data_IF_384101009180
#
_entry.id   IF_384101009180
#
_cell.length_a   1.000
_cell.length_b   1.000
_cell.length_c   1.000
_cell.angle_alpha   90.00
_cell.angle_beta   90.00
_cell.angle_gamma   90.00
#
_symmetry.space_group_name_H-M   'P 1'
#
loop_
_entity.id
_entity.type
_entity.pdbx_description
1 polymer ?
#
# COMPACT_ATOMS: atom_id res chain seq x y z
N UNK A 1 -51.20 26.90 8.36
CA UNK A 1 -50.89 26.94 9.89
C UNK A 1 -49.74 27.16 10.62
N UNK A 2 -48.93 28.18 9.92
CA UNK A 2 -47.96 28.39 10.96
C UNK A 2 -48.37 29.51 12.30
N UNK A 3 -47.86 30.19 13.49
CA UNK A 3 -46.15 29.60 13.56
C UNK A 3 -45.69 28.42 15.07
N UNK A 4 -44.71 28.49 15.61
CA UNK A 4 -43.93 29.63 16.09
C UNK A 4 -42.65 29.09 17.04
N UNK A 5 -41.47 28.65 17.29
CA UNK A 5 -40.98 30.48 17.78
C UNK A 5 -40.50 30.39 19.30
N UNK A 6 -39.86 30.20 19.37
CA UNK A 6 -39.03 31.12 20.76
C UNK A 6 -38.71 30.47 22.25
N UNK A 7 -38.02 31.04 23.22
CA UNK A 7 -37.46 31.24 24.65
C UNK A 7 -37.79 30.02 25.76
N UNK A 8 -37.03 29.42 26.09
CA UNK A 8 -36.50 28.72 27.15
C UNK A 8 -34.91 27.92 27.21
N UNK A 9 -34.41 28.01 27.56
CA UNK A 9 -34.06 27.90 28.79
C UNK A 9 -32.28 29.03 28.59
N UNK A 10 -32.19 30.40 29.12
CA UNK A 10 -30.58 30.83 29.47
C UNK A 10 -30.56 30.47 30.55
N UNK A 11 -29.44 30.06 30.94
CA UNK A 11 -28.33 29.50 32.11
C UNK A 11 -27.56 30.27 32.90
N UNK A 12 -28.95 30.98 33.95
CA UNK A 12 -28.04 32.10 35.08
C UNK A 12 -26.93 32.67 35.49
N UNK A 13 -26.60 33.41 35.14
CA UNK A 13 -24.82 33.62 35.48
C UNK A 13 -25.25 33.80 37.53
N UNK A 14 -24.51 33.47 38.06
CA UNK A 14 -24.47 33.63 39.42
C UNK A 14 -24.28 35.24 40.14
N UNK A 15 -24.29 35.75 40.92
CA UNK A 15 -24.79 37.61 40.77
C UNK A 15 -23.86 37.43 41.99
N UNK A 16 -22.42 38.23 42.00
CA UNK A 16 -22.11 38.92 43.23
C UNK A 16 -21.16 38.22 44.37
N UNK A 17 -20.61 38.67 45.30
CA UNK A 17 -20.85 40.34 45.78
C UNK A 17 -19.83 41.50 45.46
N UNK A 18 -20.24 42.42 45.31
CA UNK A 18 -19.28 43.85 45.50
C UNK A 18 -18.61 43.70 46.86
N UNK A 19 -16.81 43.68 46.41
CA UNK A 19 -16.19 44.30 47.75
C UNK A 19 -15.88 45.64 47.20
N UNK A 20 -16.29 46.63 47.85
CA UNK A 20 -15.78 48.33 48.11
C UNK A 20 -13.99 47.86 48.42
N UNK A 21 -13.49 48.30 47.81
CA UNK A 21 -11.66 48.64 48.18
C UNK A 21 -11.07 49.97 47.81
N UNK A 22 -10.91 50.45 48.68
CA UNK A 22 -9.72 52.15 48.43
C UNK A 22 -8.87 51.98 47.33
N UNK A 23 -9.26 52.79 45.99
CA UNK A 23 -8.12 52.94 45.17
C UNK A 23 -6.90 53.33 45.61
N UNK A 24 -6.44 52.28 46.18
CA UNK A 24 -4.69 52.70 46.44
C UNK A 24 -4.10 52.61 44.72
N UNK A 25 -3.20 54.23 44.93
CA UNK A 25 -2.92 54.45 43.48
C UNK A 25 -1.19 53.83 43.49
N UNK A 26 -1.65 52.12 43.37
CA UNK A 26 -0.44 51.02 42.55
C UNK A 26 -0.13 51.57 41.50
N UNK A 27 1.34 52.17 41.15
CA UNK A 27 1.48 52.81 39.79
C UNK A 27 1.65 51.49 38.72
N UNK A 28 0.90 51.24 37.87
CA UNK A 28 1.02 49.85 36.59
C UNK A 28 2.31 49.87 36.36
N UNK A 29 3.20 49.13 36.98
CA UNK A 29 4.37 48.39 36.41
C UNK A 29 4.07 47.18 35.21
N UNK A 30 3.90 47.97 34.21
CA UNK A 30 4.01 47.20 33.09
C UNK A 30 4.73 46.10 33.41
N UNK A 31 4.01 44.67 33.39
CA UNK A 31 4.75 43.50 33.48
C UNK A 31 6.03 43.15 32.11
N UNK A 32 6.77 43.48 32.28
CA UNK A 32 8.28 43.65 31.64
C UNK A 32 8.59 42.54 30.71
N UNK A 33 8.27 42.72 28.84
CA UNK A 33 8.29 42.00 28.62
C UNK A 33 9.69 41.11 28.37
N UNK A 34 9.51 39.90 28.79
CA UNK A 34 10.88 39.41 28.86
C UNK A 34 11.51 38.86 27.41
N UNK A 35 13.10 39.42 27.34
CA UNK A 35 13.50 39.96 25.72
C UNK A 35 13.54 38.72 25.63
N UNK A 36 12.92 38.55 23.82
CA UNK A 36 12.64 38.13 22.92
C UNK A 36 14.28 37.01 22.80
N UNK A 37 14.24 35.77 23.09
CA UNK A 37 15.38 35.15 23.04
C UNK A 37 15.75 34.40 21.44
N UNK A 38 17.28 34.39 20.96
CA UNK A 38 17.32 34.15 19.52
C UNK A 38 16.60 33.29 19.29
N UNK A 39 16.05 33.28 18.26
CA UNK A 39 14.94 32.02 17.34
C UNK A 39 14.08 32.39 16.31
N UNK A 40 13.41 31.29 15.90
CA UNK A 40 12.73 32.05 14.84
C UNK A 40 11.00 31.99 14.87
N UNK A 41 10.16 33.49 14.44
CA UNK A 41 8.99 34.09 14.81
C UNK A 41 8.70 33.97 13.70
N UNK A 42 7.15 34.39 13.64
CA UNK A 42 6.76 34.78 12.23
C UNK A 42 7.03 36.11 11.70
N UNK A 43 6.84 35.92 10.92
CA UNK A 43 7.69 37.72 9.90
C UNK A 43 6.79 38.82 10.46
N UNK A 44 7.12 39.83 10.90
CA UNK A 44 6.64 41.09 11.21
C UNK A 44 6.02 41.71 10.11
N UNK A 45 6.61 41.33 8.98
CA UNK A 45 6.10 41.68 7.85
C UNK A 45 4.76 41.37 7.26
N UNK A 46 4.13 40.31 7.93
CA UNK A 46 3.04 39.99 7.83
C UNK A 46 2.97 38.63 6.80
N UNK A 47 4.50 38.45 6.27
CA UNK A 47 4.62 36.97 5.71
C UNK A 47 4.34 35.81 5.99
N UNK A 48 3.76 35.01 5.31
CA UNK A 48 3.92 33.52 5.60
C UNK A 48 4.77 32.83 6.29
N UNK A 49 6.06 33.02 6.17
CA UNK A 49 7.49 32.84 6.80
C UNK A 49 7.81 33.20 7.73
N UNK A 50 9.18 32.59 8.49
CA UNK A 50 9.72 32.69 9.77
C UNK A 50 10.77 33.85 9.63
N UNK A 51 10.75 34.44 10.16
CA UNK A 51 12.00 35.91 10.35
C UNK A 51 12.84 35.08 11.82
N UNK A 52 14.06 35.30 11.54
CA UNK A 52 14.97 35.08 13.03
C UNK A 52 15.38 36.58 13.64
N UNK A 53 15.18 36.33 14.72
CA UNK A 53 15.45 37.35 15.98
C UNK A 53 16.94 36.89 16.02
N UNK A 54 17.25 37.80 16.46
CA UNK A 54 19.29 37.46 16.76
C UNK A 54 19.13 37.59 18.69
N UNK A 55 17.83 38.38 18.78
CA UNK A 55 18.21 38.59 20.71
C UNK A 55 18.10 40.17 20.36
N UNK A 56 18.45 40.84 19.65
CA UNK A 56 18.37 42.45 19.47
C UNK A 56 17.61 43.15 18.19
N UNK A 57 17.36 42.87 17.53
CA UNK A 57 16.40 42.70 16.05
C UNK A 57 15.89 41.88 15.06
N UNK A 58 15.62 41.88 14.24
CA UNK A 58 15.35 41.00 13.37
C UNK A 58 16.05 41.15 12.26
N UNK A 59 16.87 39.94 11.19
CA UNK A 59 17.14 39.64 10.79
C UNK A 59 16.69 39.35 9.34
N UNK A 60 17.70 39.55 8.37
CA UNK A 60 16.90 39.21 6.53
C UNK A 60 16.84 37.83 6.68
N UNK A 61 16.93 37.03 7.81
CA UNK A 61 17.07 35.37 7.46
C UNK A 61 15.82 34.99 7.45
N UNK A 62 15.31 34.30 6.38
CA UNK A 62 13.75 33.93 6.24
C UNK A 62 13.73 32.71 6.21
N UNK A 63 13.02 31.62 6.81
CA UNK A 63 12.54 30.22 6.71
C UNK A 63 11.09 30.07 6.17
N UNK A 64 10.75 29.73 5.25
CA UNK A 64 9.54 29.01 4.75
C UNK A 64 9.40 27.54 5.28
N UNK A 65 8.71 27.68 6.46
CA UNK A 65 8.32 26.95 7.49
C UNK A 65 7.39 25.44 6.90
N UNK A 66 8.52 24.38 7.01
CA UNK A 66 7.34 22.75 6.39
C UNK A 66 6.19 22.86 6.67
N UNK A 67 5.27 22.85 5.34
CA UNK A 67 4.13 22.48 5.77
C UNK A 67 3.80 20.93 5.36
N UNK A 68 3.31 20.37 6.16
CA UNK A 68 3.21 18.85 5.57
C UNK A 68 2.03 18.77 4.58
N UNK A 69 0.59 19.74 5.07
CA UNK A 69 -0.12 19.92 4.17
C UNK A 69 -0.21 20.71 2.76
N UNK A 70 0.79 21.92 2.83
CA UNK A 70 1.07 22.24 1.42
C UNK A 70 2.80 21.21 0.49
N UNK A 71 3.07 20.10 0.81
CA UNK A 71 3.51 19.24 0.91
C UNK A 71 2.67 18.07 0.15
N UNK A 72 1.77 17.84 0.84
CA UNK A 72 0.95 16.67 0.56
C UNK A 72 -0.06 17.12 -0.66
N UNK A 73 -0.50 18.69 -1.12
CA UNK A 73 -1.27 19.21 -2.17
C UNK A 73 -0.29 19.44 -3.29
N UNK A 74 1.19 19.66 -3.14
CA UNK A 74 1.59 19.85 -4.68
C UNK A 74 1.82 17.86 -4.49
N UNK A 75 1.33 16.95 -4.49
CA UNK A 75 1.60 15.70 -4.58
C UNK A 75 0.06 15.04 -4.96
N UNK A 76 -0.34 16.28 -5.21
CA UNK A 76 -1.97 15.79 -5.91
C UNK A 76 -1.77 15.34 -7.64
N UNK A 77 -2.27 14.57 -8.09
CA UNK A 77 -2.01 14.69 -9.63
C UNK A 77 -3.20 15.45 -10.02
N UNK A 78 -2.88 15.96 -11.03
CA UNK A 78 -4.28 16.51 -11.74
C UNK A 78 -5.48 16.42 -11.95
N UNK A 79 -6.40 17.05 -11.82
CA UNK A 79 -8.22 16.48 -11.80
C UNK A 79 -8.67 15.28 -12.80
N UNK A 80 -9.00 14.01 -12.58
CA UNK A 80 -9.72 13.10 -13.71
C UNK A 80 -7.94 12.16 -13.87
N UNK A 81 -7.06 12.34 -13.40
CA UNK A 81 -5.93 11.80 -13.85
C UNK A 81 -6.24 10.05 -13.18
N UNK A 82 -6.77 8.61 -14.08
CA UNK A 82 -7.07 7.72 -13.72
C UNK A 82 -5.65 6.93 -13.63
N UNK A 83 -5.56 6.37 -12.32
CA UNK A 83 -4.41 5.48 -12.26
C UNK A 83 -4.77 4.01 -12.61
N UNK A 84 -5.55 3.97 -13.64
CA UNK A 84 -5.81 2.36 -14.04
C UNK A 84 -5.26 2.27 -15.52
N UNK A 85 -4.00 1.36 -15.57
CA UNK A 85 -3.28 1.00 -16.95
C UNK A 85 -4.05 -0.47 -17.12
N UNK A 86 -3.23 -0.95 -18.39
CA UNK A 86 -3.85 -2.40 -18.90
C UNK A 86 -3.04 -3.10 -17.96
N UNK A 87 -1.26 -2.48 -18.03
CA UNK A 87 -0.05 -3.20 -17.13
C UNK A 87 -0.30 -3.50 -16.29
N UNK A 88 -1.01 -3.40 -15.14
CA UNK A 88 -1.59 -3.83 -13.48
C UNK A 88 -2.20 -4.89 -13.62
N UNK A 89 -3.28 -4.75 -14.74
CA UNK A 89 -3.99 -6.28 -14.58
C UNK A 89 -3.52 -7.44 -14.87
N UNK A 90 -2.53 -7.26 -16.42
CA UNK A 90 -1.15 -8.00 -16.53
C UNK A 90 -0.58 -8.71 -15.44
N UNK A 91 -0.01 -7.47 -14.67
CA UNK A 91 0.46 -8.32 -13.47
C UNK A 91 0.05 -9.12 -12.74
N UNK A 92 -1.22 -8.60 -12.01
CA UNK A 92 -2.21 -9.16 -11.45
C UNK A 92 -2.51 -10.99 -12.02
N UNK A 93 -2.71 -10.78 -13.10
CA UNK A 93 -3.23 -12.03 -14.03
C UNK A 93 -2.73 -12.89 -14.48
N UNK A 94 -1.16 -12.45 -14.92
CA UNK A 94 -0.15 -13.46 -15.80
C UNK A 94 0.34 -14.35 -14.70
N UNK A 95 0.09 -14.30 -13.52
CA UNK A 95 0.76 -15.53 -12.24
C UNK A 95 -0.32 -16.54 -12.69
N UNK A 96 -1.58 -16.46 -13.05
CA UNK A 96 -2.63 -17.39 -13.11
C UNK A 96 -2.20 -18.26 -14.59
N UNK A 97 -1.70 -18.11 -15.36
CA UNK A 97 -0.98 -18.81 -16.23
C UNK A 97 -0.58 -19.97 -16.32
N UNK A 98 1.12 -19.70 -15.40
CA UNK A 98 1.55 -20.98 -15.12
C UNK A 98 0.43 -21.79 -13.97
N UNK A 99 0.11 -21.25 -12.98
CA UNK A 99 -0.55 -21.52 -12.16
C UNK A 99 -1.97 -22.89 -12.93
N UNK A 100 -2.45 -22.67 -13.80
CA UNK A 100 -3.37 -23.35 -14.42
C UNK A 100 -2.75 -24.24 -15.35
N UNK A 101 -1.37 -23.86 -15.83
CA UNK A 101 -0.39 -25.11 -16.17
C UNK A 101 -0.54 -26.17 -15.34
N UNK A 102 -0.05 -26.54 -14.02
CA UNK A 102 -0.32 -27.30 -13.52
C UNK A 102 -1.73 -28.15 -13.40
N UNK A 103 -2.79 -27.88 -13.89
CA UNK A 103 -3.84 -28.39 -13.74
C UNK A 103 -3.72 -29.51 -15.07
N UNK A 104 -2.97 -29.41 -15.87
CA UNK A 104 -1.81 -30.03 -17.15
C UNK A 104 -1.24 -31.36 -17.16
N UNK A 105 -0.65 -31.88 -15.67
CA UNK A 105 -0.16 -32.42 -15.48
C UNK A 105 -0.30 -33.72 -15.48
N UNK A 106 -0.02 -34.69 -15.59
CA UNK A 106 -0.28 -36.19 -15.15
C UNK A 106 0.04 -36.38 -13.51
N UNK A 107 -0.65 -35.67 -12.60
CA UNK A 107 -0.59 -36.17 -11.03
C UNK A 107 -0.49 -37.47 -11.24
N UNK A 108 -1.66 -38.25 -11.28
CA UNK A 108 -1.77 -40.01 -11.29
C UNK A 108 -1.12 -40.73 -11.71
N UNK A 109 -0.76 -40.55 -12.66
CA UNK A 109 0.77 -41.52 -13.43
C UNK A 109 2.32 -41.01 -12.95
N UNK A 110 2.49 -39.83 -12.34
CA UNK A 110 3.51 -39.62 -11.46
C UNK A 110 3.61 -40.35 -10.42
N UNK A 111 2.51 -40.11 -9.30
CA UNK A 111 2.15 -40.85 -7.99
C UNK A 111 2.58 -42.01 -7.96
N UNK A 112 1.56 -43.02 -9.30
CA UNK A 112 2.06 -44.08 -9.77
C UNK A 112 3.36 -44.47 -10.33
N UNK A 113 4.24 -44.15 -10.85
CA UNK A 113 5.40 -44.05 -10.66
C UNK A 113 6.64 -43.91 -9.87
N UNK A 114 6.36 -42.75 -9.14
CA UNK A 114 6.78 -42.48 -7.79
C UNK A 114 6.78 -44.21 -6.83
N UNK A 115 5.22 -44.51 -6.52
CA UNK A 115 5.16 -45.48 -5.79
C UNK A 115 5.83 -47.03 -6.42
N UNK A 116 5.70 -47.22 -7.31
CA UNK A 116 6.17 -48.51 -8.40
C UNK A 116 7.64 -48.54 -8.16
N UNK A 117 8.63 -47.48 -8.21
CA UNK A 117 9.91 -47.80 -8.68
C UNK A 117 10.75 -47.71 -7.24
N UNK A 118 11.07 -48.29 -6.65
CA UNK A 118 12.17 -48.48 -5.70
C UNK A 118 13.71 -47.47 -5.84
N UNK A 119 13.95 -47.48 -6.93
CA UNK A 119 15.30 -46.79 -7.70
C UNK A 119 14.76 -45.02 -7.40
N UNK A 120 13.52 -44.52 -7.16
CA UNK A 120 13.34 -43.27 -7.17
C UNK A 120 13.49 -42.12 -8.70
N UNK A 121 14.27 -43.28 -9.50
CA UNK A 121 14.50 -42.67 -10.68
C UNK A 121 12.97 -42.23 -11.85
N UNK A 122 12.12 -42.68 -11.74
CA UNK A 122 10.74 -42.17 -12.03
C UNK A 122 10.53 -40.20 -11.77
N UNK A 123 11.29 -40.34 -10.41
CA UNK A 123 11.03 -38.85 -9.56
C UNK A 123 12.41 -37.99 -10.77
N UNK A 124 13.00 -38.44 -10.99
CA UNK A 124 14.42 -37.61 -11.50
C UNK A 124 13.79 -37.45 -13.36
N UNK A 125 13.43 -38.60 -13.67
CA UNK A 125 13.02 -38.41 -15.14
C UNK A 125 11.74 -37.64 -15.09
N UNK A 126 10.78 -37.50 -14.48
CA UNK A 126 9.93 -36.26 -14.38
C UNK A 126 10.26 -34.70 -14.57
N UNK A 127 10.93 -34.34 -14.10
CA UNK A 127 12.03 -33.52 -13.62
C UNK A 127 12.59 -32.81 -15.25
N UNK A 128 12.81 -33.93 -16.20
CA UNK A 128 14.00 -33.49 -17.23
C UNK A 128 12.88 -33.64 -18.25
N UNK A 129 11.14 -34.32 -18.17
CA UNK A 129 10.26 -34.44 -19.26
C UNK A 129 9.72 -32.80 -19.80
N UNK A 130 9.10 -32.73 -21.44
CA UNK A 130 9.27 -31.93 -21.85
C UNK A 130 8.00 -30.75 -21.49
N UNK A 131 7.01 -31.36 -20.78
CA UNK A 131 5.39 -30.51 -20.13
C UNK A 131 6.31 -29.86 -18.67
N UNK A 132 7.16 -30.58 -17.96
CA UNK A 132 7.46 -29.89 -17.09
C UNK A 132 8.69 -28.76 -17.22
N UNK A 133 9.56 -28.80 -18.32
CA UNK A 133 10.55 -28.10 -18.56
C UNK A 133 9.66 -27.05 -19.24
N UNK A 134 9.10 -27.02 -19.73
CA UNK A 134 7.96 -25.99 -20.43
C UNK A 134 7.32 -25.54 -19.61
N UNK A 135 6.86 -26.02 -18.34
CA UNK A 135 6.07 -25.53 -17.21
C UNK A 135 7.01 -24.14 -16.47
N UNK A 136 8.61 -24.94 -16.20
CA UNK A 136 9.42 -24.37 -15.61
C UNK A 136 9.72 -22.78 -16.76
N UNK A 137 10.23 -23.11 -17.53
CA UNK A 137 10.09 -22.04 -18.88
C UNK A 137 8.93 -20.89 -18.49
N UNK A 138 7.95 -21.45 -18.99
CA UNK A 138 6.45 -20.66 -18.33
C UNK A 138 6.86 -19.80 -17.43
N UNK A 139 7.06 -20.44 -16.29
CA UNK A 139 7.11 -19.53 -14.92
C UNK A 139 8.04 -18.53 -15.27
N UNK A 140 9.50 -18.74 -15.22
CA UNK A 140 10.12 -17.63 -15.35
C UNK A 140 10.16 -16.46 -16.93
N UNK A 141 9.80 -16.91 -17.98
CA UNK A 141 8.96 -15.84 -18.41
C UNK A 141 7.77 -14.98 -18.24
N UNK A 142 6.68 -15.78 -17.24
CA UNK A 142 5.45 -15.15 -16.46
C UNK A 142 6.08 -13.96 -15.63
N UNK A 143 7.87 -14.46 -15.22
CA UNK A 143 7.94 -13.43 -14.10
C UNK A 143 8.95 -12.39 -14.48
N UNK A 144 9.29 -12.67 -15.36
CA UNK A 144 10.30 -12.16 -16.55
C UNK A 144 9.32 -10.46 -16.95
N UNK A 145 8.10 -10.79 -17.81
CA UNK A 145 7.05 -10.16 -18.01
C UNK A 145 5.78 -9.19 -16.90
N UNK A 146 5.75 -10.05 -15.92
CA UNK A 146 5.44 -9.23 -14.68
C UNK A 146 6.74 -7.95 -14.18
N UNK A 147 7.74 -8.01 -14.38
CA UNK A 147 8.62 -7.02 -14.54
C UNK A 147 9.00 -6.50 -15.27
N UNK A 148 8.59 -6.41 -16.87
CA UNK A 148 8.42 -5.59 -17.26
C UNK A 148 7.27 -4.59 -17.66
N UNK A 149 6.07 -5.58 -17.53
CA UNK A 149 4.72 -4.74 -17.06
C UNK A 149 4.79 -3.89 -15.86
N UNK A 150 5.65 -3.64 -14.77
CA UNK A 150 5.63 -3.37 -13.53
C UNK A 150 6.63 -2.06 -14.24
N UNK A 151 7.81 -2.01 -15.19
CA UNK A 151 7.82 -0.50 -15.76
C UNK A 151 7.43 -0.08 -17.00
N UNK A 152 6.38 -0.52 -17.40
CA UNK A 152 5.42 0.35 -18.40
C UNK A 152 4.39 0.77 -17.40
N UNK A 153 3.53 0.20 -16.15
CA UNK A 153 2.77 0.83 -15.49
C UNK A 153 3.16 1.90 -14.94
N UNK A 154 4.43 1.82 -14.43
CA UNK A 154 5.21 3.52 -13.57
C UNK A 154 5.44 4.40 -15.14
N UNK A 155 5.84 3.42 -16.21
CA UNK A 155 6.38 4.65 -17.15
C UNK A 155 4.88 5.53 -17.25
N UNK A 156 3.98 4.68 -17.15
CA UNK A 156 2.11 4.89 -17.77
C UNK A 156 2.03 5.61 -16.66
N UNK A 157 1.89 5.74 -15.48
CA UNK A 157 1.51 6.79 -14.02
C UNK A 157 2.10 8.01 -14.62
N UNK A 158 4.01 7.65 -14.58
CA UNK A 158 4.67 9.44 -15.03
C UNK A 158 3.94 10.11 -16.01
N UNK A 159 3.01 9.24 -17.19
CA UNK A 159 3.07 10.15 -18.84
C UNK A 159 1.65 10.43 -18.25
N UNK A 160 0.79 10.01 -16.97
CA UNK A 160 -0.27 10.29 -16.93
C UNK A 160 -0.50 11.49 -15.90
N UNK A 161 0.73 11.71 -15.48
CA UNK A 161 1.15 13.33 -14.78
C UNK A 161 1.29 12.77 -13.17
N UNK A 162 1.05 11.60 -12.71
CA UNK A 162 1.13 11.34 -11.20
C UNK A 162 2.31 11.76 -11.11
N UNK A 163 2.17 12.50 -9.59
CA UNK A 163 3.10 12.77 -9.24
C UNK A 163 4.40 12.13 -7.87
N UNK A 164 5.78 11.46 -8.44
CA UNK A 164 6.14 10.55 -7.50
C UNK A 164 5.88 8.91 -7.32
N UNK A 165 4.88 8.10 -8.42
CA UNK A 165 4.37 6.96 -8.58
C UNK A 165 5.47 6.43 -8.03
N UNK A 166 4.53 5.26 -7.15
CA UNK A 166 5.43 4.16 -6.60
C UNK A 166 6.34 3.41 -7.23
N UNK A 167 7.96 3.17 -6.71
CA UNK A 167 8.58 2.81 -7.52
C UNK A 167 8.77 1.37 -8.59
N UNK A 168 8.71 1.02 -9.94
CA UNK A 168 8.53 -0.70 -10.29
C UNK A 168 9.92 -1.19 -9.58
N UNK A 169 11.25 -0.64 -9.10
CA UNK A 169 12.01 -2.07 -8.69
C UNK A 169 11.67 -2.75 -7.25
N UNK A 170 10.23 -2.19 -7.17
CA UNK A 170 9.62 -2.84 -5.98
C UNK A 170 9.34 -4.11 -5.84
N UNK A 171 8.87 -4.43 -7.48
CA UNK A 171 8.25 -5.81 -7.76
C UNK A 171 9.21 -6.65 -7.63
N UNK A 172 10.82 -6.71 -7.90
CA UNK A 172 12.04 -7.29 -7.10
C UNK A 172 11.37 -8.06 -6.32
N UNK A 173 11.00 -8.10 -5.34
CA UNK A 173 9.91 -8.16 -4.28
C UNK A 173 9.19 -9.62 -4.55
N UNK A 174 8.84 -9.63 -5.53
CA UNK A 174 8.46 -11.07 -5.84
C UNK A 174 9.21 -12.64 -5.94
N UNK A 175 10.16 -11.92 -5.73
CA UNK A 175 11.39 -13.27 -5.63
C UNK A 175 11.86 -13.21 -3.78
N UNK A 176 11.07 -12.61 -3.05
CA UNK A 176 11.44 -13.08 -1.88
C UNK A 176 10.37 -13.31 -0.60
N UNK A 177 9.24 -12.55 -1.10
CA UNK A 177 8.06 -12.10 -0.70
C UNK A 177 6.49 -12.31 -1.57
N UNK A 178 6.27 -11.56 -2.60
CA UNK A 178 5.63 -11.75 -3.71
C UNK A 178 5.16 -10.30 -4.43
N UNK A 179 5.07 -10.31 -5.67
CA UNK A 179 4.65 -9.21 -6.89
C UNK A 179 3.29 -8.66 -6.15
N UNK A 180 3.45 -9.19 -4.98
CA UNK A 180 1.80 -8.21 -4.00
C UNK A 180 2.35 -6.62 -3.62
N UNK A 181 3.71 -7.04 -3.15
CA UNK A 181 4.48 -5.76 -2.59
C UNK A 181 4.22 -4.50 -3.54
N UNK A 182 4.49 -5.18 -4.81
CA UNK A 182 3.85 -3.53 -5.72
C UNK A 182 2.58 -3.53 -6.53
N UNK A 183 1.80 -4.02 -6.62
CA UNK A 183 0.47 -3.73 -6.79
C UNK A 183 -0.09 -3.21 -5.82
N UNK A 184 -0.13 -3.76 -4.47
CA UNK A 184 -0.43 -3.11 -3.11
C UNK A 184 -0.03 -1.50 -2.86
N UNK A 185 1.00 -1.31 -2.97
CA UNK A 185 2.24 0.02 -2.70
C UNK A 185 1.70 0.84 -4.08
N UNK A 186 1.81 0.56 -5.24
CA UNK A 186 0.79 1.33 -6.11
C UNK A 186 -0.28 1.59 -6.05
N UNK A 187 -1.29 0.55 -5.89
CA UNK A 187 -2.53 1.11 -5.46
C UNK A 187 -2.70 2.23 -4.05
N UNK A 188 -1.87 1.84 -2.97
CA UNK A 188 -2.16 3.10 -1.53
C UNK A 188 -1.21 4.31 -2.57
N UNK A 189 -0.21 4.11 -3.16
CA UNK A 189 0.18 5.77 -3.84
C UNK A 189 -0.92 6.58 -4.39
N UNK A 190 -1.57 5.47 -5.74
CA UNK A 190 -2.34 6.07 -6.33
C UNK A 190 -3.41 6.59 -6.14
N UNK A 191 -4.18 6.00 -4.90
CA UNK A 191 -5.43 7.00 -4.18
C UNK A 191 -4.52 7.89 -3.22
N UNK A 192 -3.65 7.97 -2.91
CA UNK A 192 -3.16 9.09 -1.91
C UNK A 192 -2.83 10.30 -3.26
N UNK A 193 -2.75 10.08 -4.34
CA UNK A 193 -2.44 10.96 -5.49
C UNK A 193 -4.01 11.37 -6.58
N UNK A 194 -4.48 10.75 -6.55
CA UNK A 194 -5.94 10.68 -7.27
C UNK A 194 -7.31 10.58 -7.04
N UNK A 195 -7.35 10.16 -5.63
CA UNK A 195 -8.25 9.33 -4.95
C UNK A 195 -8.84 7.93 -5.44
N UNK A 196 -8.20 7.64 -6.44
CA UNK A 196 -8.53 6.57 -7.33
C UNK A 196 -7.92 5.44 -6.98
N UNK A 197 -8.11 4.16 -7.56
CA UNK A 197 -7.18 2.99 -7.87
C UNK A 197 -7.10 1.61 -6.63
N UNK A 198 -7.92 2.01 -5.52
CA UNK A 198 -7.77 0.84 -4.55
C UNK A 198 -8.42 -0.84 -5.00
N UNK A 199 -8.77 -0.37 -6.26
CA UNK A 199 -9.82 -1.86 -7.27
C UNK A 199 -8.80 -2.90 -7.87
N UNK A 200 -7.23 -2.56 -7.90
CA UNK A 200 -6.68 -2.97 -8.26
C UNK A 200 -5.91 -3.81 -6.50
N UNK A 201 -5.88 -2.90 -5.47
CA UNK A 201 -5.70 -3.44 -3.82
C UNK A 201 -6.12 -4.39 -3.51
N UNK A 202 -7.66 -4.44 -4.01
CA UNK A 202 -8.80 -5.55 -3.68
C UNK A 202 -8.36 -6.89 -4.54
N UNK A 203 -8.68 -6.56 -5.61
CA UNK A 203 -8.59 -7.48 -7.08
C UNK A 203 -7.20 -8.47 -6.73
N UNK A 204 -6.45 -7.99 -6.58
CA UNK A 204 -4.86 -8.56 -6.02
C UNK A 204 -4.86 -9.66 -4.37
N UNK A 205 -5.80 -8.69 -3.97
CA UNK A 205 -6.26 -9.54 -2.57
C UNK A 205 -7.01 -10.96 -2.91
N UNK A 206 -8.00 -10.66 -3.74
CA UNK A 206 -8.62 -11.82 -4.13
C UNK A 206 -7.99 -12.79 -4.85
N UNK A 207 -6.98 -12.21 -5.73
CA UNK A 207 -6.19 -13.06 -6.35
C UNK A 207 -5.14 -13.87 -6.00
N UNK A 208 -4.93 -14.13 -4.38
CA UNK A 208 -4.11 -14.38 -3.41
C UNK A 208 -5.16 -15.27 -3.16
N UNK A 209 -6.34 -14.99 -2.67
CA UNK A 209 -7.13 -15.83 -1.84
C UNK A 209 -7.56 -17.04 -2.86
N UNK A 210 -7.94 -16.82 -4.16
CA UNK A 210 -8.24 -17.87 -4.80
C UNK A 210 -7.27 -18.57 -4.88
N UNK A 211 -6.10 -18.08 -5.08
CA UNK A 211 -4.83 -19.18 -5.76
C UNK A 211 -4.64 -19.96 -4.12
N UNK A 212 -4.78 -19.34 -2.93
CA UNK A 212 -4.38 -20.20 -1.82
C UNK A 212 -5.80 -21.03 -1.68
N UNK A 213 -6.91 -20.61 -2.04
CA UNK A 213 -7.95 -21.60 -2.66
C UNK A 213 -7.80 -23.12 -2.91
N UNK A 214 -7.44 -22.81 -4.45
CA UNK A 214 -6.98 -23.65 -5.59
C UNK A 214 -5.43 -24.45 -5.34
N UNK A 215 -4.91 -23.90 -4.24
CA UNK A 215 -3.63 -24.42 -3.72
C UNK A 215 -3.97 -25.72 -2.40
N UNK A 216 -4.93 -25.65 -1.57
CA UNK A 216 -5.56 -26.54 -0.62
C UNK A 216 -6.47 -27.37 -1.91
N UNK A 217 -7.55 -27.17 -2.46
CA UNK A 217 -8.19 -27.92 -3.47
C UNK A 217 -6.98 -28.89 -4.65
N UNK A 218 -6.08 -28.36 -4.72
CA UNK A 218 -4.81 -29.57 -5.46
C UNK A 218 -4.47 -30.34 -3.99
N UNK A 219 -3.58 -29.46 -3.03
CA UNK A 219 -3.62 -30.83 -2.34
C UNK A 219 -4.37 -31.76 -1.42
N UNK A 220 -5.68 -31.36 -1.16
CA UNK A 220 -6.66 -32.49 -1.02
C UNK A 220 -6.74 -33.64 -2.29
N UNK A 221 -7.06 -33.10 -3.53
CA UNK A 221 -7.04 -34.06 -4.54
C UNK A 221 -5.56 -35.21 -5.10
N UNK A 222 -4.15 -34.42 -4.39
CA UNK A 222 -3.25 -35.07 -4.51
C UNK A 222 -2.93 -36.19 -3.26
N UNK A 223 -3.55 -35.68 -1.86
CA UNK A 223 -3.40 -36.79 -0.88
C UNK A 223 -4.11 -37.78 -0.97
N UNK A 224 -5.75 -37.66 -1.96
CA UNK A 224 -6.63 -38.53 -1.92
C UNK A 224 -5.88 -39.56 -3.00
N UNK A 225 -5.51 -39.02 -4.07
CA UNK A 225 -4.54 -39.61 -5.37
C UNK A 225 -3.06 -40.58 -4.57
N UNK A 226 -2.68 -40.44 -3.26
CA UNK A 226 -1.33 -41.20 -2.96
C UNK A 226 -2.39 -41.82 -2.15
N UNK A 227 -3.00 -41.50 -1.72
CA UNK A 227 -3.99 -42.46 0.24
C UNK A 227 -4.78 -44.17 -1.03
N UNK A 228 -5.14 -43.78 -2.17
CA UNK A 228 -5.86 -44.70 -2.74
C UNK A 228 -4.19 -45.85 -3.66
N UNK A 229 -3.35 -44.80 -4.05
CA UNK A 229 -2.14 -45.92 -4.71
C UNK A 229 -1.89 -46.39 -3.78
N UNK A 230 -1.52 -45.63 -2.68
CA UNK A 230 -1.12 -47.17 -1.12
C UNK A 230 -1.87 -48.21 -1.08
N UNK A 231 -3.10 -47.81 -1.07
CA UNK A 231 -4.49 -48.80 -0.43
C UNK A 231 -4.65 -50.01 -1.50
N UNK A 232 -3.70 -49.41 -2.71
CA UNK A 232 -4.25 -50.37 -3.92
C UNK A 232 -2.81 -51.30 -3.87
N UNK A 233 -1.69 -51.09 -2.75
CA UNK A 233 -0.40 -52.02 -2.52
C UNK A 233 -0.99 -53.19 -2.02
N UNK A 234 -1.22 -54.31 -2.54
CA UNK A 234 -0.92 -55.66 -1.67
C UNK A 234 0.87 -55.89 -1.63
N UNK A 235 0.81 -55.61 -0.19
CA UNK A 235 2.27 -56.27 0.50
C UNK A 235 2.21 -57.55 0.76
N UNK A 236 2.95 -58.06 -0.37
CA UNK A 236 3.44 -59.89 -0.22
C UNK A 236 3.88 -60.27 1.02
N UNK A 237 3.27 -61.20 1.67
CA UNK A 237 3.87 -61.71 2.81
C UNK A 237 5.50 -62.08 2.73
#
# INVERSE_FOLDING_TARGET
MPPDEREAVRLSTPNRPCNDAPVRGDPMTDPAASPAVAGWYPDPAGSAQRRWWDGTKWTDTLETPYSAAAAAQALRAPEGTDPNTPWIWLIVFLPWLPTLGLLFIDWSGYIEALLTDPTGMSAVTFLVTPGYLLMIALGWITTGLIIWFAYLDWRELKQRGVPQPFHWAWIFLTFVVSYGVYTIGRAVVANRRTGQGLSVMWVTIATFVAAFMLGIALSIFLTVQIINGVSTMTFAP
#
